data_IF_642289917193
#
_entry.id   IF_642289917193
#
_cell.length_a   1.000
_cell.length_b   1.000
_cell.length_c   1.000
_cell.angle_alpha   90.00
_cell.angle_beta   90.00
_cell.angle_gamma   90.00
#
_symmetry.space_group_name_H-M   'P 1'
#
loop_
_entity.id
_entity.type
_entity.pdbx_description
1 polymer ?
#
# COMPACT_ATOMS: atom_id res chain seq x y z
N UNK A 1 47.43 24.06 14.69
CA UNK A 1 46.34 24.08 14.98
C UNK A 1 45.44 24.14 14.19
N UNK A 2 45.11 24.94 12.92
CA UNK A 2 44.47 25.03 12.05
C UNK A 2 44.64 23.54 11.02
N UNK A 3 45.16 23.15 11.28
CA UNK A 3 44.35 21.40 10.13
C UNK A 3 43.85 20.84 10.81
N UNK A 4 43.96 20.51 12.20
CA UNK A 4 43.35 19.46 13.35
C UNK A 4 41.57 20.27 13.34
N UNK A 5 41.78 21.25 13.21
CA UNK A 5 40.17 21.87 12.83
C UNK A 5 39.44 21.20 11.60
N UNK A 6 40.04 21.55 10.37
CA UNK A 6 39.43 21.37 9.86
C UNK A 6 39.23 19.92 9.14
N UNK A 7 39.90 19.11 9.85
CA UNK A 7 39.85 17.79 10.02
C UNK A 7 38.32 17.15 10.52
N UNK A 8 38.52 17.54 12.12
CA UNK A 8 37.28 17.56 12.80
C UNK A 8 36.02 17.79 11.96
N UNK A 9 35.95 19.29 11.84
CA UNK A 9 34.76 19.82 10.68
C UNK A 9 34.18 19.32 9.70
N UNK A 10 35.09 18.78 9.02
CA UNK A 10 35.10 17.86 7.45
C UNK A 10 34.38 16.03 8.44
N UNK A 11 34.77 15.48 9.13
CA UNK A 11 34.66 14.46 9.71
C UNK A 11 32.80 14.68 10.09
N UNK A 12 32.98 15.68 11.21
CA UNK A 12 31.41 16.09 11.80
C UNK A 12 30.66 16.35 10.27
N UNK A 13 30.98 17.13 9.47
CA UNK A 13 30.10 17.12 8.24
C UNK A 13 29.94 16.18 7.19
N UNK A 14 30.98 14.87 7.10
CA UNK A 14 30.67 13.64 6.59
C UNK A 14 29.46 13.10 7.35
N UNK A 15 29.45 13.05 8.83
CA UNK A 15 28.58 12.19 9.66
C UNK A 15 27.91 12.46 9.64
N UNK A 16 27.01 14.13 9.49
CA UNK A 16 25.72 14.78 9.44
C UNK A 16 24.94 14.00 8.01
N UNK A 17 25.92 14.16 7.32
CA UNK A 17 25.49 14.07 5.81
C UNK A 17 24.77 12.21 5.39
N UNK A 18 26.00 11.00 6.32
CA UNK A 18 25.34 9.93 6.00
C UNK A 18 24.56 9.73 7.47
N UNK A 19 24.33 10.60 8.81
CA UNK A 19 23.46 10.33 9.65
C UNK A 19 22.25 11.11 9.30
N UNK A 20 22.24 12.18 8.83
CA UNK A 20 20.60 13.09 8.43
C UNK A 20 19.49 12.08 7.95
N UNK A 21 19.75 11.43 6.52
CA UNK A 21 18.86 10.25 6.05
C UNK A 21 18.55 9.28 7.24
N UNK A 22 19.05 8.60 8.20
CA UNK A 22 18.55 7.77 8.98
C UNK A 22 17.90 8.65 10.11
N UNK A 23 18.07 9.54 10.69
CA UNK A 23 17.31 10.56 11.30
C UNK A 23 16.50 10.49 10.80
N UNK A 24 16.49 11.25 9.70
CA UNK A 24 14.72 11.83 8.68
C UNK A 24 13.77 10.31 8.52
N UNK A 25 14.42 9.29 8.43
CA UNK A 25 13.82 8.48 8.33
C UNK A 25 12.71 7.99 9.86
N UNK A 26 13.54 8.44 10.73
CA UNK A 26 13.00 7.83 12.27
C UNK A 26 12.23 8.39 12.88
N UNK A 27 12.11 9.71 12.24
CA UNK A 27 10.94 10.49 12.91
C UNK A 27 9.89 11.05 11.46
N UNK A 28 9.86 10.06 10.73
CA UNK A 28 8.99 10.04 9.52
C UNK A 28 7.78 8.92 10.34
N UNK A 29 6.07 9.23 10.25
CA UNK A 29 5.29 8.60 10.93
C UNK A 29 5.42 6.98 9.74
N UNK A 30 4.36 6.17 10.40
CA UNK A 30 4.61 4.96 9.63
C UNK A 30 3.78 5.13 8.07
N UNK A 31 3.01 6.17 7.72
CA UNK A 31 2.26 6.41 6.60
C UNK A 31 2.90 7.18 5.74
N UNK A 32 3.77 8.34 6.25
CA UNK A 32 4.79 8.61 5.41
C UNK A 32 5.58 7.94 5.07
N UNK A 33 6.32 7.06 5.43
CA UNK A 33 7.22 5.64 4.79
C UNK A 33 6.57 4.76 4.05
N UNK A 34 5.20 4.28 4.29
CA UNK A 34 4.46 3.84 3.20
C UNK A 34 4.14 4.68 1.76
N UNK A 35 3.91 5.82 1.98
CA UNK A 35 3.95 6.75 0.76
C UNK A 35 4.81 6.67 0.12
N UNK A 36 6.45 7.08 1.04
CA UNK A 36 7.82 6.82 0.64
C UNK A 36 8.17 6.23 -0.77
N UNK A 37 7.73 5.07 0.25
CA UNK A 37 7.83 3.54 -0.60
C UNK A 37 6.79 3.43 -1.73
N UNK A 38 5.95 3.26 -1.67
CA UNK A 38 5.15 3.57 -3.03
C UNK A 38 5.72 4.33 -4.03
N UNK A 39 5.85 5.67 -3.67
CA UNK A 39 6.52 6.17 -4.72
C UNK A 39 7.97 5.99 -5.21
N UNK A 40 9.19 5.86 -4.12
CA UNK A 40 10.24 5.26 -4.97
C UNK A 40 10.09 3.78 -5.73
N UNK A 41 9.31 2.97 -4.98
CA UNK A 41 9.02 2.01 -6.41
C UNK A 41 8.59 1.98 -7.28
N UNK A 42 8.51 3.39 -7.40
CA UNK A 42 7.54 3.80 -8.94
C UNK A 42 8.02 4.17 -10.20
N UNK A 43 8.97 3.18 -11.44
CA UNK A 43 9.69 3.73 -11.95
C UNK A 43 9.08 4.46 -12.94
N UNK A 44 7.87 5.20 -13.04
CA UNK A 44 7.21 5.88 -13.83
C UNK A 44 7.16 7.24 -12.44
N UNK A 45 8.04 8.24 -12.79
CA UNK A 45 7.59 9.35 -11.65
C UNK A 45 5.89 9.82 -12.25
N UNK A 46 5.06 9.49 -12.93
CA UNK A 46 4.07 9.87 -13.77
C UNK A 46 2.67 9.89 -12.09
N UNK A 47 3.32 9.80 -11.09
CA UNK A 47 1.87 9.22 -10.15
C UNK A 47 2.11 8.98 -8.40
N UNK A 48 2.83 9.93 -8.16
CA UNK A 48 3.09 10.19 -6.68
C UNK A 48 1.69 10.10 -6.11
N UNK A 49 2.18 9.42 -4.95
CA UNK A 49 0.66 9.40 -3.86
C UNK A 49 0.73 10.36 -2.98
N UNK A 50 -0.27 10.86 -3.08
CA UNK A 50 -0.54 12.15 -1.85
C UNK A 50 -1.24 11.83 -0.37
N UNK A 51 -1.67 10.98 -0.65
CA UNK A 51 -2.75 10.28 0.39
C UNK A 51 -2.96 8.99 0.53
N UNK A 52 -3.08 8.36 1.77
CA UNK A 52 -3.32 7.53 2.01
C UNK A 52 -4.35 6.91 2.82
N UNK A 53 -5.28 6.32 2.11
CA UNK A 53 -6.57 5.87 2.23
C UNK A 53 -7.17 4.90 3.40
N UNK A 54 -6.39 3.91 3.11
CA UNK A 54 -7.08 2.43 3.96
C UNK A 54 -5.27 1.79 4.31
N UNK A 55 -5.02 1.34 5.57
CA UNK A 55 -4.10 0.33 6.06
C UNK A 55 -4.84 -0.52 6.31
N UNK A 56 -3.85 -2.04 6.00
CA UNK A 56 -4.16 -3.04 6.81
C UNK A 56 -2.92 -4.08 7.28
N UNK A 57 -2.12 -4.34 8.39
CA UNK A 57 -1.26 -5.37 8.72
C UNK A 57 -1.80 -6.70 8.04
N UNK A 58 -0.85 -7.69 7.88
CA UNK A 58 -0.92 -8.89 6.97
C UNK A 58 0.35 -9.36 7.95
N UNK A 59 0.46 -11.04 7.57
CA UNK A 59 1.39 -11.90 7.98
C UNK A 59 3.05 -10.89 8.36
N UNK A 60 3.33 -10.83 7.12
CA UNK A 60 4.85 -10.54 7.25
C UNK A 60 4.62 -8.95 6.28
N UNK A 61 3.93 -7.98 6.33
CA UNK A 61 3.33 -6.77 5.92
C UNK A 61 2.30 -6.12 6.18
N UNK A 62 1.92 -4.89 4.87
CA UNK A 62 0.73 -4.01 5.06
C UNK A 62 0.32 -4.06 3.53
N UNK A 63 -1.39 -4.60 3.75
CA UNK A 63 -1.80 -3.58 2.59
C UNK A 63 -2.61 -2.96 2.53
N UNK A 64 -2.29 -1.87 1.54
CA UNK A 64 -2.43 -0.41 1.54
C UNK A 64 -3.19 -0.09 0.39
N UNK A 65 -4.32 1.17 0.72
CA UNK A 65 -4.98 2.20 -0.46
C UNK A 65 -4.64 3.24 -0.74
N UNK A 66 -4.25 3.92 -1.99
CA UNK A 66 -4.13 5.03 -1.78
C UNK A 66 -4.62 5.76 -3.06
N UNK A 67 -4.33 7.37 -3.13
CA UNK A 67 -4.62 7.96 -4.19
C UNK A 67 -3.52 8.81 -4.39
N UNK A 68 -2.82 8.80 -6.08
CA UNK A 68 -2.24 9.62 -6.63
C UNK A 68 -2.61 10.86 -6.64
N UNK A 69 -1.58 12.32 -6.72
CA UNK A 69 -1.87 13.21 -6.97
C UNK A 69 -2.97 13.27 -8.72
N UNK A 70 -3.10 12.45 -9.58
CA UNK A 70 -4.05 12.52 -10.80
C UNK A 70 -5.08 11.73 -10.35
N UNK A 71 -5.53 11.34 -9.50
CA UNK A 71 -6.61 10.82 -9.22
C UNK A 71 -6.70 9.57 -9.49
N UNK A 72 -5.68 8.61 -9.61
CA UNK A 72 -5.32 7.38 -9.67
C UNK A 72 -5.86 6.87 -8.71
N UNK A 73 -6.75 5.26 -8.48
CA UNK A 73 -6.73 4.49 -6.88
C UNK A 73 -5.22 3.54 -7.17
N UNK A 74 -4.37 3.35 -6.05
CA UNK A 74 -3.28 2.31 -6.06
C UNK A 74 -3.50 1.51 -4.95
N UNK A 75 -4.04 0.14 -5.34
CA UNK A 75 -3.42 -1.02 -4.30
C UNK A 75 -2.34 -1.36 -4.11
N UNK A 76 -1.59 -1.57 -3.08
CA UNK A 76 -0.04 -2.20 -3.02
C UNK A 76 0.10 -3.16 -1.52
N UNK A 77 1.02 -4.07 -1.45
CA UNK A 77 1.19 -4.74 -0.56
C UNK A 77 2.84 -4.57 -0.31
N UNK A 78 3.20 -4.25 0.74
CA UNK A 78 4.57 -3.58 1.41
C UNK A 78 5.03 -4.81 2.19
N UNK A 79 5.97 -5.34 1.85
CA UNK A 79 6.56 -6.53 2.86
C UNK A 79 7.74 -5.86 3.98
N UNK A 80 7.41 -5.87 4.95
CA UNK A 80 8.35 -5.89 5.96
C UNK A 80 9.97 -6.17 5.64
N UNK A 81 10.95 -5.33 5.84
CA UNK A 81 12.30 -5.64 5.10
C UNK A 81 12.43 -6.59 6.67
N UNK A 82 13.99 -7.40 6.18
CA UNK A 82 13.94 -9.02 7.20
C UNK A 82 14.70 -8.47 8.92
N UNK A 83 15.44 -6.72 8.64
CA UNK A 83 15.98 -6.68 10.07
C UNK A 83 15.78 -5.14 10.29
N UNK A 84 14.53 -4.79 9.70
CA UNK A 84 13.65 -3.38 10.35
C UNK A 84 11.88 -3.53 10.40
N UNK A 85 11.62 -3.23 11.09
CA UNK A 85 9.85 -2.77 11.12
C UNK A 85 9.68 -1.46 10.79
N UNK A 86 10.79 -1.03 10.42
CA UNK A 86 9.98 0.33 9.60
C UNK A 86 10.61 0.92 8.17
N UNK A 87 10.76 -0.13 7.43
CA UNK A 87 11.47 -0.05 5.98
C UNK A 87 10.73 -1.35 5.30
N UNK A 88 9.78 -1.01 4.26
CA UNK A 88 9.57 -1.55 3.26
C UNK A 88 9.88 -1.84 1.94
N UNK A 89 9.23 -2.98 1.60
CA UNK A 89 9.86 -3.18 0.22
C UNK A 89 8.11 -3.19 -0.54
N UNK A 90 8.15 -2.89 -1.88
CA UNK A 90 6.76 -2.53 -2.61
C UNK A 90 6.90 -4.17 -3.19
N UNK A 91 6.17 -5.00 -3.24
CA UNK A 91 6.53 -6.07 -3.47
C UNK A 91 4.42 -6.35 -4.50
N UNK A 92 3.93 -5.76 -4.51
CA UNK A 92 2.55 -5.86 -5.10
C UNK A 92 2.00 -4.56 -5.57
N UNK A 93 1.28 -4.00 -6.64
CA UNK A 93 0.35 -2.79 -6.56
C UNK A 93 -0.36 -3.34 -8.25
N UNK A 94 -1.01 -2.86 -8.08
CA UNK A 94 -2.46 -2.25 -9.08
C UNK A 94 -2.58 -0.77 -8.97
N UNK A 95 -2.41 -0.03 -10.29
CA UNK A 95 -2.52 1.06 -10.00
C UNK A 95 -4.00 1.78 -11.65
N UNK A 96 -5.18 2.14 -10.90
CA UNK A 96 -6.07 2.31 -12.13
C UNK A 96 -6.71 3.45 -11.46
N UNK A 97 -7.75 3.54 -12.46
CA UNK A 97 -8.54 4.56 -12.41
C UNK A 97 -9.96 3.90 -11.38
N UNK A 98 -10.69 4.38 -10.39
CA UNK A 98 -11.48 4.11 -9.65
C UNK A 98 -12.78 3.09 -10.03
N UNK A 99 -12.75 3.95 -11.08
CA UNK A 99 -14.15 3.45 -12.01
C UNK A 99 -14.06 1.83 -12.85
N UNK A 100 -13.30 1.28 -12.83
CA UNK A 100 -12.94 0.63 -13.01
C UNK A 100 -12.71 -0.67 -12.01
N UNK A 101 -12.43 -0.39 -10.72
CA UNK A 101 -12.33 -1.34 -9.66
C UNK A 101 -13.60 -1.46 -8.99
N UNK A 102 -14.35 -0.19 -9.10
CA UNK A 102 -15.43 -0.16 -7.68
C UNK A 102 -16.80 -1.04 -8.54
N UNK A 103 -17.45 -1.89 -7.87
CA UNK A 103 -18.51 -2.43 -8.73
C UNK A 103 -19.99 -2.54 -8.20
N UNK A 104 -20.82 -2.64 -8.42
CA UNK A 104 -21.81 -2.88 -8.00
C UNK A 104 -22.03 -4.36 -7.85
N UNK A 105 -21.48 -5.41 -7.91
CA UNK A 105 -21.53 -6.46 -8.06
C UNK A 105 -20.27 -7.27 -6.94
N UNK A 106 -20.90 -7.58 -5.88
CA UNK A 106 -19.99 -8.38 -4.88
C UNK A 106 -19.08 -9.47 -5.20
N UNK A 107 -19.30 -9.74 -6.13
CA UNK A 107 -18.08 -11.08 -6.91
C UNK A 107 -17.32 -10.45 -7.77
N UNK A 108 -17.25 -9.23 -7.23
CA UNK A 108 -16.31 -8.89 -8.57
C UNK A 108 -15.01 -9.01 -7.76
N UNK A 109 -13.81 -9.48 -8.72
CA UNK A 109 -12.28 -9.46 -8.10
C UNK A 109 -11.45 -9.55 -8.86
N UNK A 110 -10.71 -8.48 -8.51
CA UNK A 110 -9.08 -7.88 -8.47
C UNK A 110 -8.03 -8.96 -8.21
N UNK A 111 -6.95 -9.38 -9.07
CA UNK A 111 -5.83 -9.69 -8.82
C UNK A 111 -4.73 -8.96 -8.86
N UNK A 112 -4.23 -8.28 -7.68
CA UNK A 112 -2.77 -7.94 -7.47
C UNK A 112 -1.82 -9.38 -7.65
N UNK A 113 -0.69 -9.54 -8.24
CA UNK A 113 0.41 -9.91 -8.23
C UNK A 113 1.53 -9.62 -7.54
N UNK A 114 2.16 -10.87 -6.83
CA UNK A 114 3.54 -10.54 -6.03
C UNK A 114 4.37 -10.62 -6.70
N UNK A 115 5.55 -9.77 -6.39
CA UNK A 115 7.09 -9.86 -7.03
C UNK A 115 7.74 -11.01 -6.28
N UNK A 116 9.14 -11.57 -6.83
CA UNK A 116 9.55 -12.41 -6.46
C UNK A 116 9.40 -13.75 -6.56
N UNK A 117 8.66 -14.01 -7.52
CA UNK A 117 8.16 -15.82 -7.82
C UNK A 117 7.61 -16.19 -6.75
N UNK A 118 6.59 -15.39 -6.20
CA UNK A 118 5.97 -15.81 -5.11
C UNK A 118 4.90 -16.89 -6.11
N UNK A 119 4.37 -17.78 -5.50
CA UNK A 119 2.90 -18.64 -5.83
C UNK A 119 2.02 -17.78 -5.28
N UNK A 120 1.58 -17.18 -4.73
CA UNK A 120 0.96 -16.64 -4.30
C UNK A 120 0.29 -15.28 -4.96
N UNK A 121 -0.95 -14.64 -5.06
CA UNK A 121 -1.35 -12.87 -4.96
C UNK A 121 -2.00 -12.57 -4.59
N UNK A 122 -2.56 -11.31 -4.35
CA UNK A 122 -3.51 -11.01 -3.23
C UNK A 122 -4.81 -10.38 -4.32
N UNK A 123 -5.49 -10.96 -4.09
CA UNK A 123 -7.13 -10.74 -4.58
C UNK A 123 -7.96 -9.70 -3.62
N UNK A 124 -8.55 -8.73 -4.25
CA UNK A 124 -9.05 -7.95 -3.55
C UNK A 124 -10.55 -7.42 -4.54
N UNK A 125 -11.43 -6.68 -3.88
CA UNK A 125 -13.04 -6.48 -4.63
C UNK A 125 -13.08 -4.76 -3.65
N UNK A 126 -13.52 -3.93 -4.38
CA UNK A 126 -14.72 -2.63 -4.35
C UNK A 126 -15.83 -2.47 -4.52
N UNK A 127 -16.37 -3.06 -3.70
CA UNK A 127 -18.32 -2.79 -4.10
C UNK A 127 -18.94 -1.99 -3.41
N UNK A 128 -19.88 -1.34 -3.66
CA UNK A 128 -21.14 -0.47 -3.56
C UNK A 128 -21.93 -1.29 -2.93
N UNK A 129 -22.22 -2.62 -3.42
CA UNK A 129 -23.24 -2.70 -2.91
C UNK A 129 -23.26 -3.16 -1.08
N UNK A 130 -24.28 -3.60 -0.36
CA UNK A 130 -24.48 -3.26 1.02
C UNK A 130 -24.26 -4.99 1.06
N UNK A 131 -24.64 -6.30 0.37
CA UNK A 131 -24.23 -7.33 0.24
C UNK A 131 -22.89 -8.28 0.02
N UNK A 132 -21.90 -6.82 -0.21
CA UNK A 132 -20.42 -7.16 0.11
C UNK A 132 -19.78 -6.84 1.53
N UNK A 133 -20.78 -6.40 2.68
CA UNK A 133 -20.62 -6.31 3.70
C UNK A 133 -19.85 -7.65 4.73
N UNK A 134 -20.31 -8.71 4.07
CA UNK A 134 -20.16 -9.46 4.55
C UNK A 134 -19.98 -10.92 3.40
N UNK A 135 -18.69 -11.56 3.07
CA UNK A 135 -18.55 -12.48 2.06
C UNK A 135 -17.81 -13.76 2.78
N UNK A 136 -17.95 -14.63 1.70
CA UNK A 136 -17.30 -16.59 1.81
C UNK A 136 -16.34 -16.34 0.94
N UNK A 137 -14.95 -16.06 1.03
CA UNK A 137 -13.85 -16.34 -0.10
C UNK A 137 -13.22 -17.88 0.53
N UNK A 138 -13.35 -18.79 -0.48
CA UNK A 138 -12.72 -20.27 -0.36
C UNK A 138 -13.27 -20.72 0.75
N UNK A 139 -14.64 -20.43 1.39
CA UNK A 139 -14.77 -21.10 2.33
C UNK A 139 -14.77 -20.34 3.58
N UNK A 140 -13.99 -19.17 3.42
CA UNK A 140 -13.38 -18.37 5.34
C UNK A 140 -14.20 -16.85 4.76
N UNK A 141 -15.60 -16.92 5.85
CA UNK A 141 -16.12 -15.42 6.38
C UNK A 141 -15.28 -14.62 6.35
N UNK A 142 -15.15 -13.12 5.68
CA UNK A 142 -14.48 -12.15 5.77
C UNK A 142 -15.48 -11.06 6.06
N UNK A 143 -15.05 -10.10 7.06
CA UNK A 143 -15.80 -8.97 7.62
C UNK A 143 -15.25 -7.99 6.74
N UNK A 144 -15.61 -7.32 5.66
CA UNK A 144 -15.08 -6.21 4.93
C UNK A 144 -15.39 -4.91 5.59
N UNK A 145 -14.13 -4.08 5.18
CA UNK A 145 -14.49 -2.83 5.89
C UNK A 145 -14.90 -1.70 4.87
N UNK A 146 -15.74 -0.71 5.44
CA UNK A 146 -16.69 0.01 4.54
C UNK A 146 -15.51 1.53 4.63
N UNK A 147 -14.99 2.17 3.73
CA UNK A 147 -14.18 2.84 3.22
C UNK A 147 -15.04 3.97 2.06
N UNK A 148 -14.24 5.12 2.42
CA UNK A 148 -14.80 6.16 1.36
C UNK A 148 -13.48 6.90 0.95
N UNK A 149 -13.71 6.72 -0.48
CA UNK A 149 -12.06 7.54 -1.00
C UNK A 149 -12.73 8.87 -2.34
N UNK A 150 -11.87 9.93 -1.89
CA UNK A 150 -12.08 11.35 -2.77
C UNK A 150 -11.20 11.00 -3.28
N UNK A 151 -11.64 11.23 -4.56
CA UNK A 151 -10.98 11.58 -5.92
C UNK A 151 -11.11 12.70 -6.53
N UNK A 152 -10.36 13.89 -6.86
CA UNK A 152 -11.08 15.13 -7.14
C UNK A 152 -12.10 15.61 -6.21
N UNK A 153 -13.90 15.98 -7.37
CA UNK A 153 -14.96 16.31 -6.56
C UNK A 153 -15.84 15.57 -6.09
N UNK A 154 -15.38 13.77 -6.35
CA UNK A 154 -15.82 12.69 -6.57
C UNK A 154 -15.96 12.03 -5.32
N UNK A 155 -16.81 11.42 -4.45
CA UNK A 155 -16.65 10.60 -3.08
C UNK A 155 -17.11 9.62 -3.78
N UNK A 156 -16.47 8.43 -3.71
CA UNK A 156 -16.63 7.10 -3.93
C UNK A 156 -16.60 6.24 -2.92
N UNK A 157 -17.97 5.19 -2.39
CA UNK A 157 -18.07 4.46 -1.29
C UNK A 157 -18.48 3.40 -1.68
N UNK A 158 -17.95 2.35 -0.62
CA UNK A 158 -18.26 0.95 -0.65
C UNK A 158 -17.43 0.40 0.36
N UNK A 159 -17.40 -1.34 0.06
CA UNK A 159 -16.98 -2.47 1.07
C UNK A 159 -15.71 -2.92 0.12
N UNK A 160 -14.89 -2.79 1.23
CA UNK A 160 -13.14 -3.06 0.51
C UNK A 160 -12.48 -4.43 1.23
N UNK A 161 -12.10 -5.77 0.90
CA UNK A 161 -11.94 -6.89 0.73
C UNK A 161 -10.82 -7.36 0.20
N UNK A 162 -9.60 -7.96 0.93
CA UNK A 162 -8.60 -8.58 0.52
C UNK A 162 -8.32 -9.96 0.53
N UNK A 163 -7.89 -10.56 0.12
CA UNK A 163 -7.45 -12.23 0.53
C UNK A 163 -6.39 -12.72 -0.50
N UNK A 164 -5.48 -13.46 0.09
CA UNK A 164 -4.06 -14.13 -0.31
C UNK A 164 -4.23 -15.47 -0.72
N UNK A 165 -4.10 -15.68 -2.17
CA UNK A 165 -4.65 -16.90 -2.30
C UNK A 165 -3.36 -17.84 -3.78
N UNK A 166 -3.46 -19.10 -4.07
CA UNK A 166 -2.69 -19.72 -5.37
C UNK A 166 -3.27 -19.30 -6.54
N UNK A 167 -4.54 -19.00 -6.16
CA UNK A 167 -5.46 -19.31 -7.36
C UNK A 167 -6.48 -18.35 -6.92
N UNK A 168 -7.94 -17.66 -8.27
CA UNK A 168 -8.67 -17.08 -8.19
C UNK A 168 -9.34 -17.34 -7.02
N UNK A 169 -9.66 -16.61 -6.00
CA UNK A 169 -10.73 -17.20 -4.98
C UNK A 169 -12.18 -16.98 -5.36
N UNK A 170 -12.95 -18.23 -5.26
CA UNK A 170 -14.13 -18.27 -4.97
C UNK A 170 -15.00 -17.71 -4.16
N UNK A 171 -15.51 -16.83 -4.38
CA UNK A 171 -16.28 -15.43 -3.87
C UNK A 171 -17.83 -15.53 -3.69
N UNK A 172 -18.82 -15.79 -2.12
CA UNK A 172 -20.02 -15.48 -2.06
C UNK A 172 -20.59 -14.77 -1.03
N UNK A 173 -21.53 -14.08 -1.18
CA UNK A 173 -22.26 -13.27 -0.12
C UNK A 173 -22.37 -14.00 0.98
N UNK A 174 -22.83 -13.20 2.11
CA UNK A 174 -23.17 -14.39 3.67
C UNK A 174 -24.66 -13.82 4.12
N UNK A 175 -25.83 -14.26 3.35
CA UNK A 175 -27.07 -13.70 3.86
C UNK A 175 -26.82 -13.56 5.35
#
# INVERSE_FOLDING_TARGET
MKRKVATTVLVIGILYIVLSPLFISLFKSEDARIIDTINTGNMDSLEDVSELVYKQKVDDGIICMAVSNKGLLIVSYLKNERFSDTQYNLLGRVTTEIDKIISDDPLSVTKMPIANFSKYSYYFGFCTSEKAKRLNVDGTVLETEKLSVKIGNKLYSGYFWFYKSDSEPTVQTVD
#
